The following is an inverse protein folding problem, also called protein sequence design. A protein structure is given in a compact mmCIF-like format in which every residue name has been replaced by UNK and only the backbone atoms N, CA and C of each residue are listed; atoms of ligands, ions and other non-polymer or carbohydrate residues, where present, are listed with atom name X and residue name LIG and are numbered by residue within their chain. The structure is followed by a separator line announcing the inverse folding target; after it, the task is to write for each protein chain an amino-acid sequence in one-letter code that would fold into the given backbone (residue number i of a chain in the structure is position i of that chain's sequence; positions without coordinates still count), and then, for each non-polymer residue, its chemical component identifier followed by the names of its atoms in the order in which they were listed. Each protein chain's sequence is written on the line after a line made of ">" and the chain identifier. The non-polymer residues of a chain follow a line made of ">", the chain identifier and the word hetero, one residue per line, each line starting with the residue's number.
data_IF_309283208974
#
_entry.id   IF_309283208974
#
_cell.length_a   1.000
_cell.length_b   1.000
_cell.length_c   1.000
_cell.angle_alpha   90.00
_cell.angle_beta   90.00
_cell.angle_gamma   90.00
#
_symmetry.space_group_name_H-M   'P 1'
#
loop_
_entity.id
_entity.type
_entity.pdbx_description
1 polymer ?
#
# COMPACT_ATOMS: atom_id res chain seq x y z
N UNK A 1 -18.51 5.52 3.13
CA UNK A 1 -19.12 4.53 2.73
C UNK A 1 -18.24 3.47 1.83
N UNK A 2 -16.98 4.16 1.12
CA UNK A 2 -15.87 3.34 -0.14
C UNK A 2 -15.40 2.86 1.05
N UNK A 3 -14.63 3.44 2.33
CA UNK A 3 -13.39 3.20 3.36
C UNK A 3 -14.50 1.72 3.89
N UNK A 4 -15.58 1.36 3.95
CA UNK A 4 -15.81 0.04 4.32
C UNK A 4 -15.58 -1.11 3.32
N UNK A 5 -16.17 -0.48 2.14
CA UNK A 5 -15.90 -1.34 0.87
C UNK A 5 -14.44 -1.70 0.75
N UNK A 6 -13.31 -1.30 0.80
CA UNK A 6 -12.22 -1.20 0.44
C UNK A 6 -11.35 -2.14 2.08
N UNK A 7 -11.87 -1.95 2.97
CA UNK A 7 -11.44 -2.83 4.03
C UNK A 7 -12.24 -4.36 3.96
N UNK A 8 -13.39 -4.63 3.11
CA UNK A 8 -14.04 -5.74 3.39
C UNK A 8 -13.25 -6.50 2.10
N UNK A 9 -12.74 -5.98 1.09
CA UNK A 9 -12.08 -6.35 0.01
C UNK A 9 -10.76 -6.69 0.07
N UNK A 10 -9.72 -5.65 1.44
CA UNK A 10 -8.55 -6.33 1.51
C UNK A 10 -8.69 -7.53 2.71
N UNK A 11 -9.56 -7.27 3.32
CA UNK A 11 -9.98 -8.49 4.44
C UNK A 11 -10.10 -9.55 3.62
N UNK A 12 -10.27 -10.27 2.33
CA UNK A 12 -10.80 -10.69 1.96
C UNK A 12 -9.89 -11.57 0.90
N UNK A 13 -9.46 -10.62 0.14
CA UNK A 13 -7.98 -11.44 -0.73
C UNK A 13 -7.46 -11.95 -0.26
N UNK A 14 -6.58 -12.78 -1.27
CA UNK A 14 -5.30 -13.86 -0.63
C UNK A 14 -4.50 -13.78 -0.57
N UNK A 15 -3.97 -12.74 0.16
CA UNK A 15 -2.61 -12.38 0.67
C UNK A 15 -1.60 -13.43 1.01
N UNK A 16 -0.54 -13.41 0.45
CA UNK A 16 0.84 -14.53 0.39
C UNK A 16 1.61 -13.55 0.75
N UNK A 17 2.28 -14.38 1.22
CA UNK A 17 4.27 -14.04 2.00
C UNK A 17 4.95 -13.60 0.81
N UNK A 18 5.76 -12.88 0.56
CA UNK A 18 6.47 -12.79 -0.46
C UNK A 18 7.74 -13.05 0.27
N UNK A 19 7.81 -14.85 0.17
CA UNK A 19 9.35 -16.02 0.81
C UNK A 19 10.53 -14.99 0.67
N UNK A 20 10.67 -14.23 -0.81
CA UNK A 20 11.94 -14.04 -1.31
C UNK A 20 12.24 -13.04 -0.13
N UNK A 21 11.62 -12.13 0.28
CA UNK A 21 12.09 -11.05 0.83
C UNK A 21 11.75 -10.95 2.63
N UNK A 22 11.43 -12.43 3.08
CA UNK A 22 11.10 -12.61 4.56
C UNK A 22 12.01 -11.71 5.96
N UNK A 23 12.81 -12.12 5.31
CA UNK A 23 14.01 -11.48 5.94
C UNK A 23 14.74 -10.43 6.06
N UNK A 24 14.48 -9.59 4.89
CA UNK A 24 14.84 -8.53 4.94
C UNK A 24 13.55 -7.34 4.76
N UNK A 25 12.88 -7.18 4.19
CA UNK A 25 11.63 -6.66 3.68
C UNK A 25 10.02 -7.43 3.58
N UNK A 26 9.60 -8.19 5.22
CA UNK A 26 8.67 -8.79 5.04
C UNK A 26 7.40 -8.03 4.67
N UNK A 27 6.79 -8.88 3.65
CA UNK A 27 5.69 -8.25 2.87
C UNK A 27 4.81 -9.37 2.41
N UNK A 28 3.53 -8.92 2.17
CA UNK A 28 2.58 -10.18 1.26
C UNK A 28 2.01 -9.36 0.35
N UNK A 29 1.53 -9.82 -0.83
CA UNK A 29 1.30 -9.61 -1.94
C UNK A 29 -0.04 -10.46 -2.46
N UNK A 30 -0.77 -9.77 -3.40
CA UNK A 30 -2.29 -10.10 -4.33
C UNK A 30 -1.56 -10.01 -5.59
N UNK A 31 -2.45 -10.88 -6.49
CA UNK A 31 -2.55 -10.63 -8.11
C UNK A 31 -3.50 -10.35 -8.54
N UNK A 32 -3.95 -9.40 -9.67
CA UNK A 32 -5.03 -8.93 -10.17
C UNK A 32 -5.88 -9.77 -10.49
N UNK A 33 -5.33 -10.50 -11.42
CA UNK A 33 -6.23 -11.60 -12.07
C UNK A 33 -5.84 -13.08 -11.49
N UNK A 34 -4.78 -13.54 -11.31
CA UNK A 34 -4.78 -14.53 -10.83
C UNK A 34 -5.65 -14.83 -9.61
N UNK A 35 -6.05 -13.72 -8.52
CA UNK A 35 -6.57 -14.34 -6.94
C UNK A 35 -7.95 -13.43 -7.24
N UNK A 36 -8.50 -12.86 -8.41
CA UNK A 36 -9.77 -11.90 -9.18
C UNK A 36 -9.73 -10.91 -8.18
N UNK A 37 -8.67 -10.27 -8.18
CA UNK A 37 -8.63 -8.68 -7.09
C UNK A 37 -9.55 -7.49 -8.06
N UNK A 38 -9.75 -7.49 -9.16
CA UNK A 38 -10.01 -6.28 -10.24
C UNK A 38 -10.83 -5.24 -9.58
N UNK A 39 -11.97 -5.41 -8.77
CA UNK A 39 -12.00 -3.92 -7.99
C UNK A 39 -11.34 -4.03 -6.71
N UNK A 40 -10.82 -4.63 -5.96
CA UNK A 40 -9.62 -4.18 -5.02
C UNK A 40 -8.68 -3.16 -5.64
N UNK A 41 -8.25 -3.91 -7.18
CA UNK A 41 -7.31 -2.79 -7.74
C UNK A 41 -7.82 -1.67 -8.29
N UNK A 42 -9.14 -1.43 -8.43
CA UNK A 42 -9.90 -0.36 -8.99
C UNK A 42 -9.37 0.83 -7.80
N UNK A 43 -10.37 0.48 -6.75
CA UNK A 43 -10.60 0.87 -5.41
C UNK A 43 -9.05 1.40 -4.86
N UNK A 44 -8.30 0.88 -4.88
CA UNK A 44 -6.63 1.07 -4.39
C UNK A 44 -6.13 2.28 -5.74
N UNK A 45 -6.22 1.82 -7.10
CA UNK A 45 -5.87 3.12 -7.68
C UNK A 45 -6.55 3.98 -7.70
N UNK A 46 -7.52 3.94 -7.45
CA UNK A 46 -8.87 5.34 -7.28
C UNK A 46 -8.03 5.94 -6.39
N UNK A 47 -7.81 5.68 -5.38
CA UNK A 47 -7.47 6.55 -4.01
C UNK A 47 -5.99 7.30 -3.83
N UNK A 48 -5.21 6.57 -5.00
CA UNK A 48 -3.75 6.88 -5.18
C UNK A 48 -4.45 7.98 -6.42
N UNK A 49 -4.91 8.18 -7.19
CA UNK A 49 -5.62 8.77 -8.24
C UNK A 49 -6.09 10.41 -7.34
N UNK A 50 -6.89 10.08 -6.43
CA UNK A 50 -7.29 11.00 -5.41
C UNK A 50 -5.80 11.75 -4.78
N UNK A 51 -4.86 11.47 -4.54
CA UNK A 51 -3.57 11.96 -3.78
C UNK A 51 -3.61 11.30 -2.19
N UNK A 52 -4.43 10.09 -2.26
CA UNK A 52 -4.05 9.86 -0.86
C UNK A 52 -2.75 8.88 -0.64
N UNK A 53 -1.69 8.96 -1.31
CA UNK A 53 -0.66 8.27 -1.42
C UNK A 53 0.46 9.17 -0.73
N UNK A 54 1.33 8.29 0.06
CA UNK A 54 2.51 9.32 0.10
C UNK A 54 3.85 8.52 -0.46
N UNK A 55 4.62 9.46 -0.56
CA UNK A 55 5.68 8.93 -1.50
C UNK A 55 6.65 9.07 -0.28
N UNK A 56 7.24 8.03 -0.51
CA UNK A 56 8.65 7.19 0.96
C UNK A 56 9.14 6.77 -0.20
N UNK A 57 10.63 6.93 0.36
CA UNK A 57 11.93 6.17 -0.01
C UNK A 57 12.24 5.01 0.46
N UNK A 58 11.72 4.03 -0.56
CA UNK A 58 12.50 2.45 0.08
C UNK A 58 14.11 2.38 -0.37
N UNK A 59 15.45 2.13 0.43
CA UNK A 59 16.61 2.55 -0.48
C UNK A 59 16.74 3.67 -0.81
N UNK A 60 17.04 3.52 -2.49
CA UNK A 60 17.64 4.42 -3.28
C UNK A 60 16.16 4.87 -4.25
N UNK A 61 15.05 3.78 -4.38
CA UNK A 61 14.19 3.93 -4.60
C UNK A 61 12.95 5.31 -4.38
N UNK A 62 12.35 5.45 -5.07
CA UNK A 62 11.18 6.18 -4.64
C UNK A 62 9.41 5.18 -4.60
N UNK A 63 8.86 5.71 -3.57
CA UNK A 63 7.57 4.74 -4.27
C UNK A 63 6.36 5.70 -3.41
N UNK A 64 4.61 5.08 -3.70
CA UNK A 64 3.89 6.17 -3.19
C UNK A 64 3.08 4.78 -2.05
N UNK A 65 3.16 5.21 -1.17
CA UNK A 65 2.22 4.06 -0.26
C UNK A 65 0.80 4.40 0.10
N UNK A 66 -0.14 3.90 0.40
CA UNK A 66 -1.50 4.19 0.55
C UNK A 66 -1.50 3.31 2.16
N UNK A 67 -2.19 4.39 3.18
CA UNK A 67 -2.30 3.86 4.72
C UNK A 67 -3.55 3.56 5.09
N UNK A 68 -3.80 2.10 4.97
CA UNK A 68 -5.06 1.89 5.64
C UNK A 68 -5.00 0.71 6.86
N UNK A 69 -5.81 1.45 8.12
CA UNK A 69 -5.65 0.54 8.75
C UNK A 69 -4.41 0.58 9.65
N UNK A 70 -4.03 -0.81 9.89
CA UNK A 70 -2.47 -1.35 10.66
C UNK A 70 -1.61 -1.56 9.25
N UNK A 71 -1.75 -1.57 8.10
CA UNK A 71 -1.18 -1.65 6.73
C UNK A 71 -0.59 -0.81 6.08
N UNK A 72 0.76 -0.46 5.51
CA UNK A 72 1.08 0.46 4.51
C UNK A 72 0.71 -0.64 2.94
N UNK A 73 0.38 0.32 2.13
CA UNK A 73 -0.12 -0.73 0.71
C UNK A 73 0.84 -0.06 -0.52
N UNK A 74 1.30 -0.57 -1.73
CA UNK A 74 1.74 -0.51 -2.52
C UNK A 74 1.92 -1.36 -4.03
N UNK A 75 1.50 -0.34 -5.21
CA UNK A 75 1.71 -1.28 -6.30
C UNK A 75 2.94 -0.90 -6.68
N UNK A 76 3.23 -2.61 -7.15
CA UNK A 76 4.73 -2.60 -8.40
C UNK A 76 4.51 -1.99 -9.42
N UNK A 77 3.53 -1.39 -10.35
CA UNK A 77 2.71 -0.70 -11.65
C UNK A 77 2.31 0.43 -10.87
N UNK A 78 3.24 1.25 -11.69
CA UNK A 78 2.44 3.01 -11.36
C UNK A 78 1.06 3.38 -12.08
N UNK A 79 -0.09 3.18 -10.66
CA UNK A 79 -1.53 3.49 -11.08
C UNK A 79 -2.53 3.68 -12.68
N UNK A 80 -1.25 5.07 -12.35
CA UNK A 80 -1.89 5.38 -13.88
C UNK A 80 -1.85 4.32 -15.24
N UNK A 81 -0.59 3.27 -15.20
CA UNK A 81 -0.26 2.44 -15.97
C UNK A 81 -0.88 1.14 -15.96
N UNK A 82 -1.94 1.18 -14.72
CA UNK A 82 -2.87 -0.26 -14.81
C UNK A 82 -3.62 -0.28 -15.57
N UNK A 83 -4.16 -1.28 -16.23
CA UNK A 83 -5.18 -1.17 -17.03
C UNK A 83 -6.21 -2.40 -16.51
N UNK A 84 -7.37 -2.26 -16.00
CA UNK A 84 -8.16 -3.31 -15.48
C UNK A 84 -8.82 -4.44 -15.99
N UNK A 85 -9.08 -4.31 -17.20
CA UNK A 85 -9.27 -4.94 -18.23
C UNK A 85 -8.54 -5.74 -19.49
N UNK A 86 -7.63 -5.62 -19.43
CA UNK A 86 -6.31 -6.50 -19.80
C UNK A 86 -6.13 -7.27 -19.06
N UNK A 87 -5.25 -8.59 -19.94
CA UNK A 87 -4.87 -9.91 -19.37
C UNK A 87 -3.98 -9.69 -18.91
N UNK A 88 -3.58 -8.33 -18.78
CA UNK A 88 -1.88 -8.22 -17.82
C UNK A 88 -2.43 -8.65 -16.20
N UNK A 89 -0.93 -9.11 -15.45
CA UNK A 89 -1.02 -9.45 -14.28
C UNK A 89 -0.46 -8.10 -13.32
N UNK A 90 -0.79 -7.71 -12.12
CA UNK A 90 -0.58 -6.59 -11.72
C UNK A 90 -0.46 -6.89 -9.90
N UNK A 91 0.44 -6.61 -9.43
CA UNK A 91 0.84 -6.63 -7.80
C UNK A 91 0.29 -5.58 -7.01
N UNK A 92 -0.18 -6.24 -6.01
CA UNK A 92 -0.13 -5.05 -4.74
C UNK A 92 -0.13 -5.40 -3.41
N UNK A 93 1.42 -5.07 -3.33
CA UNK A 93 1.15 -5.45 -1.95
C UNK A 93 0.78 -4.93 -0.83
N UNK A 94 1.57 -5.07 0.55
CA UNK A 94 1.12 -4.75 2.15
C UNK A 94 2.03 -5.45 3.02
N UNK A 95 2.50 -4.19 3.73
CA UNK A 95 3.19 -4.72 5.01
C UNK A 95 2.74 -4.30 6.45
N UNK A 96 2.72 -4.17 7.48
CA UNK A 96 2.11 -3.86 8.79
C UNK A 96 2.80 -2.98 8.90
N UNK A 97 2.56 -1.48 9.37
CA UNK A 97 2.82 -0.48 9.82
C UNK A 97 3.71 -0.60 11.01
N UNK A 98 4.20 -1.43 11.59
CA UNK A 98 4.95 -1.59 13.11
C UNK A 98 6.57 -1.95 12.54
N UNK A 99 7.50 -1.76 11.92
CA UNK A 99 8.54 -2.66 11.93
C UNK A 99 9.84 -2.28 10.95
N UNK A 100 9.22 -0.82 10.41
CA UNK A 100 10.23 0.01 9.40
C UNK A 100 10.95 1.52 10.49
N UNK A 101 12.07 0.73 11.15
CA UNK A 101 12.73 1.95 12.41
C UNK A 101 13.28 2.78 11.44
N UNK A 102 12.80 3.03 9.85
CA UNK A 102 13.26 4.18 9.38
C UNK A 102 12.55 5.25 8.77
N UNK A 103 10.88 4.95 8.60
CA UNK A 103 9.85 4.87 8.12
C UNK A 103 9.47 6.25 9.35
N UNK A 104 9.03 7.39 9.01
CA UNK A 104 8.28 8.79 9.44
C UNK A 104 6.98 8.03 10.46
N UNK A 105 7.03 8.66 11.24
CA UNK A 105 5.26 8.15 11.81
C UNK A 105 4.27 8.78 11.45
N UNK A 106 4.04 7.69 10.49
CA UNK A 106 2.56 7.66 9.55
C UNK A 106 1.60 7.12 10.15
N UNK A 107 0.61 7.71 10.66
CA UNK A 107 -0.52 7.38 11.34
C UNK A 107 -1.11 6.56 10.40
N UNK A 108 -2.34 5.46 10.99
CA UNK A 108 -3.53 5.20 9.65
C UNK A 108 -4.38 6.36 9.55
N UNK A 109 -4.65 6.59 8.01
CA UNK A 109 -5.34 7.55 7.63
C UNK A 109 -4.55 9.38 7.06
N UNK A 110 -3.27 8.89 7.00
CA UNK A 110 -2.33 9.84 6.67
C UNK A 110 -2.19 9.83 5.24
N UNK A 111 -2.16 10.74 4.50
CA UNK A 111 -2.26 11.32 2.94
C UNK A 111 -1.45 12.07 2.47
N UNK A 112 -0.94 12.39 1.44
CA UNK A 112 0.14 13.62 1.18
C UNK A 112 2.02 13.37 0.71
N UNK A 113 2.53 14.24 0.72
CA UNK A 113 3.98 14.32 0.95
C UNK A 113 4.52 13.27 2.00
N UNK A 114 5.89 13.18 1.93
CA UNK A 114 6.56 12.73 3.08
C UNK A 114 7.14 13.82 3.95
N UNK A 115 7.12 15.33 3.02
CA UNK A 115 7.49 16.16 3.79
C UNK A 115 6.40 16.76 4.82
N UNK A 116 5.11 16.57 4.47
CA UNK A 116 4.13 16.57 5.71
C UNK A 116 3.90 16.00 6.66
N UNK A 117 4.63 15.25 6.91
CA UNK A 117 4.90 14.61 8.49
C UNK A 117 6.28 14.62 8.99
N UNK A 118 5.98 14.70 10.34
CA UNK A 118 6.74 14.67 11.48
C UNK A 118 7.79 13.72 10.90
N UNK A 119 9.02 14.38 11.21
CA UNK A 119 10.22 12.94 11.07
C UNK A 119 10.74 12.20 12.58
N UNK A 120 9.79 13.02 13.15
CA UNK A 120 10.25 12.45 14.93
C UNK A 120 8.66 12.23 15.62
N UNK A 121 8.35 10.63 16.01
CA UNK A 121 7.50 10.70 17.30
C UNK A 121 7.25 11.98 18.07
N UNK A 122 6.13 12.51 17.57
CA UNK A 122 5.52 13.15 19.31
C UNK A 122 5.66 12.48 20.32
N UNK A 123 6.34 13.53 21.41
CA UNK A 123 6.71 12.42 22.66
C UNK A 123 5.21 11.88 22.79
N UNK A 124 5.03 10.92 23.79
CA UNK A 124 4.31 10.05 24.27
C UNK A 124 4.08 11.17 25.73
N UNK A 125 2.92 12.26 25.84
CA UNK A 125 2.56 12.64 27.14
C UNK A 125 1.98 11.61 27.93
#
# INVERSE_FOLDING_TARGET
>A
MENLKITELIGRAPWREAVTYRKTWPHEYVLKRKDNQRELFDLVCARFRAGEGVECQFFTMRNTYLFIGGYKYWLMTHWDEIRLDNGEEYVLNRAPLYRDRRDFVIQPGDTGKREDYPTKPAAAT
#
